data_IF_095923631827
#
_entry.id   IF_095923631827
#
_cell.length_a   1.000
_cell.length_b   1.000
_cell.length_c   1.000
_cell.angle_alpha   90.00
_cell.angle_beta   90.00
_cell.angle_gamma   90.00
#
_symmetry.space_group_name_H-M   'P 1'
#
loop_
_entity.id
_entity.type
_entity.pdbx_description
1 polymer ?
#
# COMPACT_ATOMS: atom_id res chain seq x y z
N UNK A 1 16.60 -21.77 -4.99
CA UNK A 1 15.07 -21.11 -5.70
C UNK A 1 15.00 -19.80 -5.57
N UNK A 2 14.79 -18.98 -6.24
CA UNK A 2 14.49 -17.28 -6.62
C UNK A 2 13.42 -16.86 -7.30
N UNK A 3 12.37 -16.21 -6.61
CA UNK A 3 10.89 -15.56 -7.56
C UNK A 3 11.78 -14.41 -7.66
N UNK A 4 11.06 -13.71 -9.06
CA UNK A 4 11.21 -12.80 -9.75
C UNK A 4 11.28 -11.50 -8.66
N UNK A 5 12.25 -10.60 -9.37
CA UNK A 5 12.30 -9.01 -8.64
C UNK A 5 11.42 -8.76 -8.54
N UNK A 6 10.22 -8.57 -9.58
CA UNK A 6 9.16 -7.73 -9.49
C UNK A 6 7.82 -8.20 -9.06
N UNK A 7 8.01 -9.39 -8.00
CA UNK A 7 6.82 -9.55 -6.82
C UNK A 7 7.71 -9.24 -5.84
N UNK A 8 6.55 -8.49 -5.66
CA UNK A 8 7.14 -7.65 -4.02
C UNK A 8 5.82 -8.13 -2.79
N UNK A 9 5.05 -9.15 -3.57
CA UNK A 9 3.78 -9.62 -2.16
C UNK A 9 4.44 -10.85 -1.39
N UNK A 10 4.72 -10.96 -0.17
CA UNK A 10 5.03 -12.09 0.66
C UNK A 10 6.61 -12.15 -0.06
N UNK A 11 7.48 -11.66 -0.38
CA UNK A 11 9.04 -11.86 -0.44
C UNK A 11 9.80 -11.29 0.41
N UNK A 12 10.23 -11.88 1.01
CA UNK A 12 11.61 -11.30 2.40
C UNK A 12 12.39 -9.78 1.82
N UNK A 13 12.44 -9.11 2.75
CA UNK A 13 12.60 -7.90 2.37
C UNK A 13 12.29 -6.99 1.25
N UNK A 14 11.33 -7.10 0.52
CA UNK A 14 10.35 -6.26 0.18
C UNK A 14 8.99 -6.18 0.81
N UNK A 15 7.91 -5.05 0.74
CA UNK A 15 7.24 -4.35 1.27
C UNK A 15 6.06 -3.93 0.25
N UNK A 16 5.08 -3.78 0.67
CA UNK A 16 4.02 -2.74 0.14
C UNK A 16 4.65 -1.30 -0.28
N UNK A 17 5.37 -0.59 0.86
CA UNK A 17 5.85 0.36 0.94
C UNK A 17 6.93 0.45 -0.72
N UNK A 18 7.73 -0.37 -1.13
CA UNK A 18 8.32 -0.62 -1.96
C UNK A 18 7.71 -0.28 -3.26
N UNK A 19 6.38 -1.03 -3.42
CA UNK A 19 6.17 -0.93 -4.76
C UNK A 19 5.03 0.67 -4.69
N UNK A 20 4.84 1.13 -3.73
CA UNK A 20 3.91 2.30 -3.71
C UNK A 20 4.83 3.14 -3.88
N UNK A 21 5.95 3.21 -2.98
CA UNK A 21 7.16 4.31 -3.24
C UNK A 21 7.36 4.13 -4.84
N UNK A 22 7.85 2.82 -5.47
CA UNK A 22 8.31 2.80 -7.03
C UNK A 22 7.22 3.60 -7.90
N UNK A 23 6.24 3.33 -7.77
CA UNK A 23 4.58 3.95 -8.95
C UNK A 23 4.70 5.16 -8.86
N UNK A 24 4.91 5.83 -7.30
CA UNK A 24 4.84 6.87 -6.95
C UNK A 24 5.71 7.96 -7.91
N UNK A 25 7.03 7.13 -7.41
CA UNK A 25 8.40 7.80 -8.50
C UNK A 25 7.61 7.96 -9.74
N UNK A 26 7.25 6.80 -10.25
CA UNK A 26 7.66 6.54 -11.91
C UNK A 26 6.91 8.08 -12.13
N UNK A 27 5.28 7.98 -11.72
CA UNK A 27 4.59 9.21 -11.82
C UNK A 27 4.78 10.32 -11.99
N UNK A 28 5.61 10.44 -10.80
CA UNK A 28 5.91 12.08 -10.55
C UNK A 28 7.52 12.76 -11.56
N UNK A 29 7.97 11.23 -12.09
CA UNK A 29 9.09 11.46 -12.58
C UNK A 29 8.23 11.70 -14.10
N UNK A 30 7.39 11.00 -15.21
CA UNK A 30 6.65 11.38 -15.98
C UNK A 30 5.93 12.84 -15.74
N UNK A 31 4.98 13.13 -14.56
CA UNK A 31 4.75 14.23 -14.51
C UNK A 31 5.74 15.34 -14.78
N UNK A 32 6.35 15.42 -14.12
CA UNK A 32 7.73 16.36 -14.19
C UNK A 32 8.20 16.27 -15.84
N UNK A 33 8.49 15.86 -16.27
CA UNK A 33 8.78 15.45 -17.31
C UNK A 33 7.66 16.12 -18.75
N UNK A 34 6.77 16.30 -18.42
CA UNK A 34 5.77 16.81 -19.07
C UNK A 34 5.26 15.39 -20.49
N UNK A 35 5.81 13.93 -20.07
CA UNK A 35 5.59 12.94 -20.63
C UNK A 35 4.15 11.75 -20.14
N UNK A 36 3.21 11.59 -21.58
CA UNK A 36 2.14 10.64 -20.87
C UNK A 36 3.05 9.01 -20.05
N UNK A 37 2.55 8.92 -19.10
CA UNK A 37 2.35 7.11 -18.66
C UNK A 37 0.98 6.43 -18.26
N UNK A 38 0.93 5.51 -18.93
CA UNK A 38 0.13 4.81 -18.69
C UNK A 38 0.26 3.47 -17.52
N UNK A 39 -0.96 3.30 -16.81
CA UNK A 39 -0.82 2.49 -15.74
C UNK A 39 -2.15 1.93 -16.10
N UNK A 40 -1.90 0.39 -16.12
CA UNK A 40 -3.03 -0.67 -15.66
C UNK A 40 -2.63 -1.43 -14.51
N UNK A 41 -4.07 -0.83 -13.69
CA UNK A 41 -3.92 -2.04 -12.71
C UNK A 41 -4.97 -3.06 -12.63
N UNK A 42 -4.46 -4.54 -12.78
CA UNK A 42 -5.23 -5.59 -12.99
C UNK A 42 -5.07 -6.62 -11.53
N UNK A 43 -6.36 -6.82 -11.51
CA UNK A 43 -6.62 -7.68 -10.07
C UNK A 43 -7.29 -8.66 -10.87
N UNK A 44 -6.87 -9.95 -10.66
CA UNK A 44 -7.27 -11.53 -10.88
C UNK A 44 -8.69 -12.02 -9.77
N UNK A 45 -9.53 -12.76 -10.68
CA UNK A 45 -10.91 -13.12 -10.06
C UNK A 45 -10.33 -14.59 -9.05
N UNK A 46 -10.84 -14.21 -7.42
CA UNK A 46 -10.59 -15.09 -6.77
C UNK A 46 -8.97 -16.10 -6.86
N UNK A 47 -7.96 -15.24 -6.88
CA UNK A 47 -6.75 -15.25 -7.38
C UNK A 47 -6.49 -16.85 -6.46
N UNK A 48 -6.36 -17.08 -5.17
CA UNK A 48 -6.00 -17.99 -4.56
C UNK A 48 -6.87 -19.17 -4.76
N UNK A 49 -8.27 -19.25 -4.89
CA UNK A 49 -9.58 -20.15 -5.09
C UNK A 49 -9.47 -20.49 -6.75
N UNK A 50 -8.85 -19.87 -7.86
CA UNK A 50 -8.68 -20.33 -9.12
C UNK A 50 -7.31 -21.11 -9.37
N UNK A 51 -6.30 -20.93 -8.51
CA UNK A 51 -4.94 -22.18 -9.37
C UNK A 51 -5.35 -23.46 -9.51
N UNK A 52 -4.76 -23.83 -10.80
CA UNK A 52 -4.81 -24.94 -10.98
C UNK A 52 -4.01 -25.99 -10.49
N UNK A 53 -4.56 -26.90 -9.83
CA UNK A 53 -3.36 -27.98 -8.87
C UNK A 53 -2.15 -28.29 -9.75
N UNK A 54 -2.77 -28.81 -10.75
CA UNK A 54 -1.48 -29.24 -11.50
C UNK A 54 -0.75 -27.98 -12.10
N UNK A 55 -1.12 -26.97 -12.35
CA UNK A 55 -0.20 -25.70 -12.53
C UNK A 55 0.61 -25.44 -11.13
N UNK A 56 0.12 -25.42 -10.33
CA UNK A 56 1.04 -25.73 -9.12
C UNK A 56 2.01 -26.76 -9.20
N UNK A 57 1.95 -27.76 -9.46
CA UNK A 57 2.69 -28.99 -9.22
C UNK A 57 3.47 -29.11 -10.21
N UNK A 58 2.81 -28.08 -11.40
CA UNK A 58 4.25 -27.85 -12.92
C UNK A 58 5.02 -26.59 -12.22
N UNK A 59 4.82 -25.84 -11.35
CA UNK A 59 5.26 -24.63 -11.20
C UNK A 59 6.45 -24.84 -10.33
N UNK A 60 5.95 -25.73 -8.95
CA UNK A 60 7.04 -26.31 -8.04
C UNK A 60 8.07 -26.90 -8.54
N UNK A 61 7.79 -28.07 -9.59
CA UNK A 61 8.94 -28.68 -10.07
C UNK A 61 9.71 -28.02 -10.78
N UNK A 62 9.19 -26.62 -11.90
CA UNK A 62 9.59 -26.05 -12.75
C UNK A 62 10.68 -24.91 -11.99
N UNK A 63 10.41 -24.46 -10.76
CA UNK A 63 10.90 -23.58 -9.92
C UNK A 63 12.79 -24.90 -8.99
N UNK A 64 12.39 -26.03 -9.25
CA UNK A 64 13.58 -26.45 -8.74
C UNK A 64 13.06 -27.41 -7.48
N UNK A 65 11.59 -27.49 -7.00
CA UNK A 65 11.47 -27.71 -6.05
C UNK A 65 11.44 -29.28 -6.06
N UNK A 66 12.42 -29.93 -5.06
CA UNK A 66 12.53 -31.74 -4.95
C UNK A 66 11.65 -32.21 -5.04
N UNK A 67 11.28 -33.39 -5.97
CA UNK A 67 9.88 -34.16 -5.60
C UNK A 67 9.18 -34.37 -4.36
N UNK A 68 9.97 -35.03 -3.95
CA UNK A 68 10.32 -35.01 -1.92
C UNK A 68 8.73 -34.19 -1.19
N UNK A 69 9.28 -32.41 -1.74
CA UNK A 69 8.46 -31.86 -1.22
C UNK A 69 7.17 -31.84 -1.88
N UNK A 70 7.26 -31.72 -3.07
CA UNK A 70 6.20 -31.65 -4.25
C UNK A 70 4.47 -32.75 -3.99
N UNK A 71 5.33 -33.98 -3.33
CA UNK A 71 4.47 -34.92 -3.17
C UNK A 71 3.91 -34.42 -1.68
N UNK A 72 4.76 -34.18 -0.51
CA UNK A 72 4.00 -33.68 0.73
C UNK A 72 2.95 -32.28 0.12
N UNK A 73 3.10 -31.62 -0.44
CA UNK A 73 2.28 -30.76 -0.24
C UNK A 73 0.62 -31.59 -1.86
N UNK A 74 1.30 -32.26 -2.54
CA UNK A 74 0.07 -32.92 -3.21
C UNK A 74 -0.53 -33.95 -2.10
N UNK A 75 0.01 -34.40 -1.43
CA UNK A 75 -0.60 -34.89 -0.32
C UNK A 75 -1.66 -34.39 0.89
N UNK A 76 -1.32 -33.05 1.05
CA UNK A 76 -1.89 -32.01 1.48
C UNK A 76 -3.46 -31.21 0.89
N UNK A 77 -3.36 -31.50 -0.46
CA UNK A 77 -4.62 -31.25 -1.11
C UNK A 77 -5.33 -32.25 -1.50
N UNK A 78 -4.53 -33.45 -1.49
CA UNK A 78 -5.93 -34.34 -2.05
C UNK A 78 -6.93 -34.35 -0.65
N UNK A 79 -7.89 -35.16 -1.35
CA UNK A 79 -9.35 -35.58 -0.31
C UNK A 79 -9.89 -34.42 0.12
N UNK A 80 -9.39 -32.58 -0.07
CA UNK A 80 -9.83 -31.64 0.54
C UNK A 80 -11.03 -31.14 0.41
N UNK A 81 -11.97 -31.48 1.60
CA UNK A 81 -13.47 -30.91 1.28
C UNK A 81 -13.24 -29.62 1.89
N UNK A 82 -14.43 -29.10 2.00
CA UNK A 82 -14.99 -27.99 2.72
C UNK A 82 -16.31 -28.03 2.73
N UNK A 83 -16.37 -27.03 3.90
CA UNK A 83 -18.18 -26.37 4.63
C UNK A 83 -18.25 -24.68 4.48
N UNK A 84 -19.35 -24.70 3.66
CA UNK A 84 -19.58 -23.06 4.24
C UNK A 84 -20.26 -22.90 5.39
N UNK A 85 -19.82 -22.11 6.50
CA UNK A 85 -20.97 -21.58 7.45
C UNK A 85 -21.80 -20.17 7.09
N UNK A 86 -23.49 -20.74 6.93
CA UNK A 86 -24.26 -19.42 6.48
C UNK A 86 -24.80 -19.24 7.78
N UNK A 87 -25.69 -17.76 7.34
CA UNK A 87 -26.06 -17.73 8.89
C UNK A 87 -27.51 -18.59 9.12
N UNK A 88 -27.73 -19.07 8.21
CA UNK A 88 -28.93 -20.40 8.36
C UNK A 88 -28.45 -21.48 8.52
N UNK A 89 -27.05 -22.10 8.78
CA UNK A 89 -26.39 -23.26 9.21
C UNK A 89 -24.89 -23.15 7.93
N UNK A 90 -24.58 -24.89 8.05
CA UNK A 90 -23.91 -25.47 7.39
C UNK A 90 -24.25 -26.08 5.89
N UNK A 91 -23.42 -25.34 4.97
CA UNK A 91 -23.80 -26.20 3.87
C UNK A 91 -23.42 -27.84 3.63
N UNK A 92 -23.81 -28.57 2.49
CA UNK A 92 -23.48 -29.97 2.60
C UNK A 92 -22.21 -29.68 2.02
N UNK A 93 -21.26 -30.83 2.38
CA UNK A 93 -20.05 -31.01 2.22
C UNK A 93 -19.41 -31.50 0.71
N UNK A 94 -18.17 -30.42 0.19
CA UNK A 94 -18.06 -30.31 -1.14
C UNK A 94 -16.88 -30.71 -1.40
N UNK A 95 -15.72 -31.63 -2.22
CA UNK A 95 -14.49 -31.88 -2.07
C UNK A 95 -14.21 -30.56 -3.10
N UNK A 96 -12.75 -29.47 -2.60
CA UNK A 96 -12.33 -28.76 -3.45
C UNK A 96 -11.42 -29.44 -4.43
N UNK A 97 -11.07 -29.24 -5.54
CA UNK A 97 -9.89 -29.77 -6.79
C UNK A 97 -9.36 -28.81 -7.31
N UNK A 98 -9.37 -27.04 -6.68
CA UNK A 98 -9.08 -26.64 -7.43
C UNK A 98 -8.82 -25.22 -6.07
N UNK A 99 -7.62 -24.41 -6.44
CA UNK A 99 -7.33 -23.49 -5.51
C UNK A 99 -6.15 -23.36 -4.34
N UNK A 100 -6.11 -22.72 -4.07
CA UNK A 100 -4.85 -22.98 -2.71
C UNK A 100 -5.53 -22.89 -1.10
N UNK A 101 -5.12 -23.26 -0.61
CA UNK A 101 -5.90 -23.25 1.06
C UNK A 101 -5.85 -22.27 1.51
N UNK A 102 -6.84 -21.08 1.74
CA UNK A 102 -6.88 -20.11 2.51
C UNK A 102 -6.58 -19.80 4.05
N UNK A 103 -5.43 -19.11 4.68
CA UNK A 103 -5.29 -19.46 5.74
C UNK A 103 -4.36 -20.41 6.42
N UNK A 104 -3.27 -20.95 5.04
CA UNK A 104 -2.52 -21.59 5.34
C UNK A 104 -1.16 -20.80 5.16
N UNK A 105 0.03 -21.25 5.75
CA UNK A 105 0.70 -20.40 5.97
C UNK A 105 1.90 -20.62 5.17
N UNK A 106 1.81 -21.88 3.89
CA UNK A 106 2.70 -22.21 2.94
C UNK A 106 2.02 -21.65 1.73
N UNK A 107 0.22 -21.54 1.72
CA UNK A 107 -0.41 -21.02 0.04
C UNK A 107 0.53 -19.74 -0.10
N UNK A 108 0.60 -18.63 0.70
CA UNK A 108 1.55 -17.33 0.23
C UNK A 108 2.50 -17.29 -0.45
N UNK A 109 3.25 -18.12 -0.49
CA UNK A 109 4.63 -19.02 -0.98
C UNK A 109 4.26 -19.61 -2.26
N UNK A 110 3.19 -20.57 -2.38
CA UNK A 110 3.18 -21.43 -3.01
C UNK A 110 2.39 -20.83 -4.48
N UNK A 111 1.35 -19.96 -3.82
CA UNK A 111 1.27 -18.83 -5.15
C UNK A 111 2.11 -17.80 -5.62
N UNK A 112 3.21 -17.37 -4.74
CA UNK A 112 3.95 -16.91 -5.27
C UNK A 112 4.94 -17.65 -6.24
N UNK A 113 5.13 -18.84 -6.16
CA UNK A 113 5.83 -19.20 -7.20
C UNK A 113 4.76 -20.31 -8.70
N UNK A 114 3.64 -19.79 -8.20
CA UNK A 114 2.74 -20.11 -9.38
C UNK A 114 2.77 -18.80 -10.56
N UNK A 115 2.58 -17.70 -9.38
CA UNK A 115 3.12 -16.10 -10.36
C UNK A 115 4.16 -16.15 -10.66
N UNK A 116 5.18 -16.28 -10.44
CA UNK A 116 6.39 -16.29 -11.26
C UNK A 116 6.69 -16.79 -12.25
N UNK A 117 6.09 -18.27 -12.54
CA UNK A 117 5.86 -19.47 -13.86
C UNK A 117 5.12 -18.45 -14.73
N UNK A 118 3.97 -18.06 -14.05
CA UNK A 118 2.88 -17.58 -15.11
C UNK A 118 3.25 -16.11 -15.54
N UNK A 119 4.27 -15.55 -15.07
CA UNK A 119 4.15 -14.44 -15.81
C UNK A 119 5.72 -14.34 -16.22
N UNK A 120 6.42 -14.95 -16.41
CA UNK A 120 7.94 -14.89 -17.16
C UNK A 120 8.23 -14.49 -18.26
N UNK A 121 7.11 -14.94 -19.01
CA UNK A 121 6.97 -14.67 -20.72
C UNK A 121 6.65 -13.27 -20.56
N UNK A 122 5.98 -12.51 -20.01
CA UNK A 122 5.15 -11.07 -20.24
C UNK A 122 5.91 -9.57 -19.44
N UNK A 123 6.54 -10.44 -18.11
CA UNK A 123 6.41 -9.48 -17.24
C UNK A 123 8.02 -8.87 -17.69
N UNK A 124 8.14 -7.22 -17.92
CA UNK A 124 9.03 -6.30 -18.03
C UNK A 124 9.68 -5.97 -16.59
N UNK A 125 11.08 -5.29 -16.83
CA UNK A 125 11.77 -5.15 -15.43
C UNK A 125 10.68 -4.14 -14.66
N UNK A 126 11.00 -4.09 -13.61
CA UNK A 126 10.39 -3.01 -12.55
C UNK A 126 11.37 -1.82 -13.01
N UNK A 127 10.56 -0.77 -12.97
CA UNK A 127 9.00 0.04 -12.61
C UNK A 127 8.32 -1.07 -13.62
N UNK A 128 8.00 -1.33 -14.82
CA UNK A 128 7.20 -1.29 -15.72
C UNK A 128 6.20 -1.99 -15.42
N UNK A 129 6.68 -3.86 -14.89
CA UNK A 129 5.75 -4.57 -14.22
C UNK A 129 6.23 -4.36 -12.40
N UNK A 130 5.10 -4.35 -11.80
CA UNK A 130 5.31 -4.52 -10.40
C UNK A 130 4.08 -5.15 -9.90
N UNK A 131 4.34 -6.32 -9.35
CA UNK A 131 3.44 -7.37 -8.96
C UNK A 131 3.45 -7.04 -7.37
N UNK A 132 2.35 -7.23 -6.82
CA UNK A 132 1.92 -8.00 -5.04
C UNK A 132 0.87 -9.02 -4.80
N UNK A 133 1.47 -9.96 -4.75
CA UNK A 133 0.40 -11.26 -5.21
C UNK A 133 -0.26 -11.42 -6.41
N UNK A 134 -1.42 -10.99 -6.36
CA UNK A 134 -2.74 -10.97 -7.19
C UNK A 134 -2.64 -9.57 -7.92
N UNK A 135 -2.16 -8.42 -7.22
CA UNK A 135 -2.72 -7.03 -7.74
C UNK A 135 -1.20 -6.87 -8.51
N UNK A 136 -1.43 -6.82 -9.70
CA UNK A 136 -0.51 -6.27 -11.34
C UNK A 136 -0.60 -4.56 -11.51
N UNK A 137 0.38 -4.38 -11.47
CA UNK A 137 0.63 -3.32 -12.01
C UNK A 137 1.40 -3.19 -13.63
N UNK A 138 1.02 -2.87 -14.33
CA UNK A 138 1.44 -2.56 -16.07
C UNK A 138 1.86 -1.15 -16.46
N UNK A 139 2.52 -0.71 -16.24
CA UNK A 139 3.58 0.82 -17.22
C UNK A 139 3.46 0.79 -18.65
N UNK A 140 3.29 1.55 -18.93
CA UNK A 140 4.08 1.92 -20.18
C UNK A 140 4.12 3.47 -20.56
N UNK A 141 5.18 4.15 -21.67
CA UNK A 141 5.02 4.98 -22.03
C UNK A 141 4.02 5.29 -22.93
N UNK A 142 3.40 4.46 -23.83
CA UNK A 142 2.70 4.97 -24.78
C UNK A 142 0.99 3.67 -24.74
N UNK A 143 -0.27 4.26 -25.07
CA UNK A 143 -1.51 3.53 -24.90
C UNK A 143 -1.28 2.43 -25.73
N UNK A 144 -1.00 2.44 -26.97
CA UNK A 144 -1.07 0.66 -27.23
C UNK A 144 -0.02 -0.05 -27.13
N UNK A 145 0.95 0.17 -26.58
CA UNK A 145 1.88 -0.55 -25.83
C UNK A 145 0.92 -1.67 -24.52
N UNK A 146 0.58 -0.42 -23.36
CA UNK A 146 0.19 -0.79 -22.30
C UNK A 146 -1.20 -1.80 -22.75
N UNK A 147 -1.92 -1.16 -23.54
CA UNK A 147 -2.90 -2.26 -24.28
C UNK A 147 -2.45 -3.39 -24.69
N UNK A 148 -1.12 -3.56 -25.55
CA UNK A 148 -0.61 -4.93 -25.85
C UNK A 148 -0.08 -5.43 -24.88
N UNK A 149 0.54 -4.89 -23.91
CA UNK A 149 0.92 -5.92 -23.05
C UNK A 149 -0.04 -6.41 -21.93
N UNK A 150 -1.15 -5.75 -21.72
CA UNK A 150 -2.25 -6.09 -21.27
C UNK A 150 -2.85 -7.38 -21.60
N UNK A 151 -3.07 -7.01 -22.54
CA UNK A 151 -3.68 -8.57 -23.79
C UNK A 151 -2.80 -9.75 -23.49
N UNK A 152 -1.41 -9.41 -23.68
CA UNK A 152 -0.54 -10.43 -23.48
C UNK A 152 -0.60 -11.04 -21.95
N UNK A 153 -0.66 -10.08 -20.77
CA UNK A 153 -0.49 -10.62 -19.78
C UNK A 153 -2.31 -11.64 -19.72
N UNK A 154 -3.70 -11.07 -19.75
CA UNK A 154 -4.66 -11.54 -19.49
C UNK A 154 -4.41 -13.42 -20.54
N UNK A 155 -3.87 -13.23 -21.89
CA UNK A 155 -3.86 -14.09 -22.75
C UNK A 155 -3.31 -15.66 -21.67
N UNK A 156 -1.86 -14.54 -21.32
CA UNK A 156 -0.94 -15.85 -20.42
C UNK A 156 -1.34 -16.19 -19.25
N UNK A 157 -2.19 -15.42 -18.23
CA UNK A 157 -3.28 -16.07 -17.13
C UNK A 157 -3.98 -17.01 -17.30
N UNK A 158 -5.02 -16.79 -18.65
CA UNK A 158 -6.32 -17.27 -18.76
C UNK A 158 -6.17 -18.30 -19.17
N UNK A 159 -4.95 -18.67 -20.27
CA UNK A 159 -4.68 -20.23 -20.84
C UNK A 159 -4.16 -21.10 -19.67
N UNK A 160 -3.82 -20.78 -18.48
CA UNK A 160 -3.11 -21.26 -17.38
C UNK A 160 -4.32 -21.47 -16.80
N UNK A 161 -5.34 -21.14 -16.54
CA UNK A 161 -6.46 -21.05 -15.43
C UNK A 161 -6.92 -19.77 -14.65
N UNK A 162 -6.14 -18.74 -14.39
CA UNK A 162 -5.90 -17.59 -13.85
C UNK A 162 -6.99 -16.56 -14.53
N UNK A 163 -7.87 -16.04 -13.90
CA UNK A 163 -8.50 -15.43 -14.86
C UNK A 163 -8.64 -13.40 -14.87
N UNK A 164 -8.36 -12.81 -15.11
CA UNK A 164 -8.37 -11.33 -14.96
C UNK A 164 -9.52 -10.90 -14.76
N UNK A 165 -9.86 -10.10 -13.81
CA UNK A 165 -11.41 -9.25 -12.99
C UNK A 165 -11.33 -8.52 -14.37
N UNK A 166 -12.16 -8.24 -15.30
CA UNK A 166 -12.54 -6.95 -15.62
C UNK A 166 -12.88 -6.06 -15.45
N UNK A 167 -13.67 -6.15 -14.52
CA UNK A 167 -14.59 -5.03 -13.81
C UNK A 167 -13.87 -4.09 -12.92
N UNK A 168 -12.78 -4.70 -11.97
CA UNK A 168 -11.41 -4.32 -11.13
C UNK A 168 -10.34 -3.47 -11.85
N UNK A 169 -10.22 -4.37 -12.91
CA UNK A 169 -8.86 -3.63 -14.13
C UNK A 169 -9.60 -2.02 -13.95
N UNK A 170 -8.36 -1.56 -14.02
CA UNK A 170 -8.69 0.24 -14.26
C UNK A 170 -7.57 0.71 -14.60
N UNK A 171 -7.72 1.56 -15.80
CA UNK A 171 -6.74 2.20 -16.66
C UNK A 171 -6.57 3.77 -16.09
N UNK A 172 -5.36 4.11 -15.72
CA UNK A 172 -5.12 5.47 -15.34
C UNK A 172 -3.56 6.45 -16.52
N UNK A 173 -3.95 7.69 -16.83
CA UNK A 173 -2.81 8.36 -17.89
C UNK A 173 -2.28 9.26 -16.86
N UNK A 174 -1.16 9.62 -16.80
CA UNK A 174 -0.27 10.76 -16.05
C UNK A 174 -0.21 11.82 -16.99
N UNK A 175 -0.53 13.06 -17.30
CA UNK A 175 -0.22 13.72 -18.32
C UNK A 175 -0.61 13.75 -19.52
N UNK A 176 -2.26 13.52 -19.29
CA UNK A 176 -3.37 12.93 -20.71
C UNK A 176 -3.41 14.30 -21.39
N UNK A 177 -2.84 13.82 -22.83
CA UNK A 177 -2.99 14.82 -24.01
C UNK A 177 -4.04 14.84 -24.40
N UNK A 178 -4.95 16.05 -24.95
CA UNK A 178 -5.64 15.58 -26.15
C UNK A 178 -5.57 14.34 -26.95
N UNK A 179 -6.78 13.65 -27.05
CA UNK A 179 -6.51 12.54 -27.79
C UNK A 179 -6.31 11.13 -27.64
N UNK A 180 -5.76 10.98 -26.19
CA UNK A 180 -5.13 10.18 -25.71
C UNK A 180 -5.81 8.87 -25.47
N UNK A 181 -7.06 8.66 -25.76
CA UNK A 181 -8.34 7.26 -25.78
C UNK A 181 -7.91 6.49 -24.65
N UNK A 182 -8.98 5.38 -24.26
CA UNK A 182 -9.00 4.38 -23.63
C UNK A 182 -8.07 3.38 -23.84
N UNK A 183 -8.29 2.22 -22.56
CA UNK A 183 -7.37 0.94 -23.15
C UNK A 183 -8.26 -0.06 -23.26
N UNK A 184 -8.27 -1.34 -24.36
CA UNK A 184 -9.30 -1.88 -24.09
C UNK A 184 -8.65 -3.41 -23.60
N UNK A 185 -9.39 -3.85 -23.42
CA UNK A 185 -9.38 -5.58 -22.99
C UNK A 185 -10.07 -6.29 -23.39
N UNK A 186 -9.83 -7.20 -24.30
CA UNK A 186 -10.46 -8.00 -25.39
C UNK A 186 -11.53 -7.53 -26.12
N UNK A 187 -11.10 -5.56 -26.51
CA UNK A 187 -12.39 -5.31 -27.50
C UNK A 187 -12.88 -4.17 -26.69
N UNK A 188 -13.47 -4.56 -25.24
CA UNK A 188 -14.46 -3.74 -24.85
C UNK A 188 -13.38 -2.66 -23.10
N UNK A 189 -13.91 -1.57 -23.43
CA UNK A 189 -13.06 -0.39 -22.43
C UNK A 189 -12.86 -0.64 -21.38
N UNK A 190 -11.49 -0.34 -20.82
CA UNK A 190 -10.90 -0.72 -19.44
C UNK A 190 -11.39 0.82 -18.59
N UNK A 191 -12.00 0.41 -17.81
CA UNK A 191 -12.46 1.29 -16.44
C UNK A 191 -11.30 3.05 -16.58
N UNK A 192 -11.31 4.25 -17.17
CA UNK A 192 -10.55 4.87 -16.67
C UNK A 192 -10.73 5.62 -15.63
N UNK A 193 -9.48 5.80 -14.70
CA UNK A 193 -9.65 6.70 -13.51
C UNK A 193 -8.65 7.51 -13.27
N UNK A 194 -8.86 8.63 -12.56
CA UNK A 194 -7.74 9.46 -11.87
C UNK A 194 -7.70 9.32 -10.73
N UNK A 195 -8.00 8.18 -10.10
CA UNK A 195 -7.36 8.00 -8.98
C UNK A 195 -7.36 6.57 -8.79
N UNK A 196 -6.64 5.45 -8.03
CA UNK A 196 -6.30 4.14 -7.61
C UNK A 196 -6.22 3.55 -6.51
N UNK A 197 -6.69 2.32 -5.70
CA UNK A 197 -6.09 2.53 -4.48
C UNK A 197 -5.18 1.18 -4.52
N UNK A 198 -3.93 1.51 -4.65
CA UNK A 198 -2.76 0.66 -4.67
C UNK A 198 -2.27 0.23 -3.03
N UNK A 199 -2.11 -1.18 -2.79
CA UNK A 199 -2.06 -1.61 -1.69
C UNK A 199 -2.13 -0.94 -0.57
N UNK A 200 -3.75 -0.56 -0.38
CA UNK A 200 -4.09 0.19 0.56
C UNK A 200 -3.84 1.69 0.55
N UNK A 201 -3.08 2.12 -0.08
CA UNK A 201 -2.86 4.13 -0.64
C UNK A 201 -3.13 4.06 -1.87
N UNK A 202 -3.97 5.42 -1.72
CA UNK A 202 -4.18 6.53 -3.15
C UNK A 202 -3.31 6.97 -3.75
N UNK A 203 -3.18 6.40 -5.00
CA UNK A 203 -2.32 7.09 -6.04
C UNK A 203 -3.15 7.67 -6.83
N UNK A 204 -2.84 9.05 -7.33
CA UNK A 204 -3.26 10.18 -8.30
C UNK A 204 -2.77 10.31 -9.61
N UNK A 205 -3.19 10.66 -10.79
CA UNK A 205 -2.72 10.80 -12.07
C UNK A 205 -2.33 12.13 -12.11
N UNK A 206 -2.97 13.29 -11.38
CA UNK A 206 -1.97 14.41 -11.14
C UNK A 206 -1.08 14.54 -9.87
N UNK A 207 -1.31 13.72 -9.31
CA UNK A 207 -0.29 13.33 -7.85
C UNK A 207 -0.48 14.24 -6.68
N UNK A 208 -1.83 14.74 -6.77
CA UNK A 208 -1.97 15.09 -5.35
C UNK A 208 -2.68 14.52 -4.30
N UNK A 209 -2.36 14.29 -2.90
CA UNK A 209 -2.27 13.44 -1.91
C UNK A 209 -3.70 13.80 -1.22
N UNK A 210 -4.51 14.75 -1.00
CA UNK A 210 -5.40 15.08 -0.35
C UNK A 210 -6.97 14.17 -0.16
N UNK A 211 -7.42 13.40 -1.04
CA UNK A 211 -7.54 11.97 -0.85
C UNK A 211 -6.99 11.25 -0.10
N UNK A 212 -6.14 10.90 -0.03
CA UNK A 212 -5.51 10.10 0.58
C UNK A 212 -4.94 10.24 2.35
N UNK A 213 -4.92 11.44 2.82
CA UNK A 213 -4.80 12.00 3.74
C UNK A 213 -6.63 12.10 4.44
N UNK A 214 -7.54 12.14 3.86
CA UNK A 214 -8.90 11.99 4.10
C UNK A 214 -8.89 10.87 4.38
N UNK A 215 -8.61 9.61 3.61
CA UNK A 215 -8.68 8.34 4.05
C UNK A 215 -7.47 8.14 4.94
N UNK A 216 -6.40 8.63 5.02
CA UNK A 216 -5.97 7.77 6.29
C UNK A 216 -6.35 8.97 7.81
N UNK A 217 -7.05 9.78 8.06
CA UNK A 217 -7.89 10.28 8.84
C UNK A 217 -9.15 9.40 9.34
N UNK A 218 -9.86 8.92 8.40
CA UNK A 218 -11.06 8.37 8.24
C UNK A 218 -10.50 6.73 9.35
N UNK A 219 -9.11 6.45 8.63
CA UNK A 219 -8.70 4.83 9.03
C UNK A 219 -8.08 5.54 10.51
N UNK A 220 -7.58 6.28 11.15
CA UNK A 220 -7.54 6.85 12.33
C UNK A 220 -8.87 6.74 13.34
N UNK A 221 -9.50 7.08 12.94
CA UNK A 221 -11.05 7.57 13.46
C UNK A 221 -11.66 5.82 13.48
N UNK A 222 -11.97 5.53 12.77
CA UNK A 222 -12.04 3.57 12.54
C UNK A 222 -11.51 2.96 13.63
N UNK A 223 -9.90 3.38 13.76
CA UNK A 223 -9.00 2.42 14.29
C UNK A 223 -9.77 3.20 16.34
N UNK A 224 -9.64 4.26 16.52
CA UNK A 224 -9.88 4.98 17.58
C UNK A 224 -11.46 4.71 17.87
N UNK A 225 -12.20 4.31 17.27
CA UNK A 225 -13.82 3.79 17.75
C UNK A 225 -13.83 2.54 17.99
N UNK A 226 -13.05 1.50 17.20
CA UNK A 226 -12.87 0.29 17.89
C UNK A 226 -12.04 -0.07 19.57
N UNK A 227 -11.52 1.27 20.16
CA UNK A 227 -10.56 1.26 21.31
C UNK A 227 -11.48 2.06 22.13
N UNK A 228 -12.09 2.53 21.81
CA UNK A 228 -13.35 4.01 22.43
C UNK A 228 -13.82 3.50 24.08
N UNK A 229 -13.93 2.10 24.01
CA UNK A 229 -14.43 1.51 25.33
C UNK A 229 -12.80 1.90 26.51
N UNK A 230 -11.80 2.09 26.43
CA UNK A 230 -10.47 2.41 26.52
C UNK A 230 -10.14 3.72 27.04
N UNK A 231 -10.27 4.34 25.93
CA UNK A 231 -9.93 6.17 25.43
C UNK A 231 -11.23 7.20 26.10
N UNK A 232 -12.22 6.50 26.04
CA UNK A 232 -13.17 7.30 27.01
C UNK A 232 -13.68 7.27 28.17
N UNK A 233 -13.08 6.29 28.74
CA UNK A 233 -12.79 5.67 30.35
C UNK A 233 -12.65 6.41 31.07
N UNK A 234 -13.08 7.73 32.19
CA UNK A 234 -12.32 8.01 33.02
C UNK A 234 -11.39 7.45 34.22
N UNK A 235 -11.62 6.32 34.00
CA UNK A 235 -10.65 5.42 35.04
C UNK A 235 -9.30 5.32 34.87
N UNK A 236 -9.16 5.09 33.56
CA UNK A 236 -7.55 4.75 32.33
C UNK A 236 -7.26 6.36 32.79
N UNK A 237 -5.96 6.24 32.92
CA UNK A 237 -4.83 7.39 32.76
C UNK A 237 -4.94 7.88 31.50
N UNK A 238 -4.51 9.15 31.52
CA UNK A 238 -3.98 9.72 29.94
C UNK A 238 -2.67 9.24 29.27
N UNK A 239 -1.86 9.28 30.01
CA UNK A 239 -0.68 7.92 30.02
C UNK A 239 -0.91 6.95 29.13
N UNK A 240 -2.02 6.01 29.79
CA UNK A 240 -2.45 4.58 29.06
C UNK A 240 -3.15 5.35 27.78
N UNK A 241 -4.20 6.29 28.07
CA UNK A 241 -5.04 6.69 26.66
C UNK A 241 -4.05 7.09 25.47
N UNK A 242 -2.66 7.88 25.62
CA UNK A 242 -1.61 8.36 25.00
C UNK A 242 -1.19 6.82 24.32
N UNK A 243 -1.10 6.07 25.27
CA UNK A 243 -0.26 4.42 24.34
C UNK A 243 -1.02 3.83 23.62
N UNK A 244 -1.91 3.85 24.13
CA UNK A 244 -2.97 3.06 22.67
C UNK A 244 -3.40 3.94 21.80
N UNK A 245 -3.64 5.10 21.69
CA UNK A 245 -3.35 6.16 21.04
C UNK A 245 -2.20 5.74 19.83
N UNK A 246 -1.04 5.26 20.08
CA UNK A 246 0.07 5.28 19.51
C UNK A 246 0.42 4.07 18.90
N UNK A 247 -0.68 3.25 19.61
CA UNK A 247 -0.39 1.60 19.14
C UNK A 247 -1.31 1.23 18.10
N UNK A 248 -2.91 2.12 18.22
CA UNK A 248 -3.86 1.57 17.62
C UNK A 248 -4.11 2.76 16.11
N UNK A 249 -3.70 3.97 16.29
CA UNK A 249 -4.25 5.15 15.79
C UNK A 249 -3.68 5.84 15.38
N UNK A 250 -2.58 5.68 15.66
CA UNK A 250 -1.21 6.52 15.05
C UNK A 250 -0.70 5.33 13.86
N UNK A 251 -0.59 4.29 14.01
CA UNK A 251 -0.32 3.49 12.88
C UNK A 251 -1.23 3.46 11.76
N UNK A 252 -2.41 3.73 12.21
CA UNK A 252 -3.44 3.74 10.56
C UNK A 252 -3.75 5.04 10.44
N UNK A 253 -2.95 6.07 10.85
CA UNK A 253 -3.22 7.32 10.55
C UNK A 253 -1.91 7.54 9.19
N UNK A 254 -0.56 6.92 9.89
CA UNK A 254 0.94 7.04 9.46
C UNK A 254 0.64 6.14 8.23
N UNK A 255 0.28 4.85 8.00
CA UNK A 255 0.20 4.27 6.79
C UNK A 255 0.63 4.16 5.67
N UNK A 256 1.72 4.62 4.92
CA UNK A 256 2.06 4.75 3.28
C UNK A 256 2.53 6.43 3.26
N UNK A 257 2.29 7.48 4.48
CA UNK A 257 2.59 8.94 3.98
C UNK A 257 4.08 9.27 3.92
N UNK A 258 5.02 8.08 4.01
CA UNK A 258 5.78 8.35 4.06
C UNK A 258 6.58 8.41 2.34
N UNK A 259 5.77 7.79 1.58
CA UNK A 259 5.93 7.73 0.20
C UNK A 259 4.92 8.77 -0.21
N UNK A 260 4.65 9.80 0.80
CA UNK A 260 3.82 10.97 0.23
C UNK A 260 4.30 12.22 0.24
N UNK A 261 4.22 13.33 -0.95
CA UNK A 261 4.42 14.90 -0.71
C UNK A 261 3.17 15.25 -0.02
N UNK A 262 3.16 15.48 1.24
CA UNK A 262 2.60 16.00 1.93
C UNK A 262 2.80 17.87 1.61
N UNK A 263 1.67 18.11 1.60
CA UNK A 263 1.75 20.15 1.96
C UNK A 263 1.91 20.72 3.67
N UNK A 264 1.86 22.16 3.29
CA UNK A 264 1.97 22.23 5.66
C UNK A 264 0.00 21.87 5.74
N UNK A 265 -0.96 22.41 4.51
CA UNK A 265 -2.20 22.37 4.49
C UNK A 265 -2.60 20.72 4.85
N UNK A 266 -2.08 20.18 4.65
CA UNK A 266 -2.23 18.07 4.73
C UNK A 266 -1.83 18.13 5.77
N UNK A 267 -0.62 18.51 6.32
CA UNK A 267 0.20 17.84 7.99
C UNK A 267 -0.91 18.68 8.92
N UNK A 268 -1.35 20.15 8.45
CA UNK A 268 -2.10 20.62 9.46
C UNK A 268 -3.63 19.91 9.48
N UNK A 269 -4.13 19.46 8.74
CA UNK A 269 -5.82 18.54 8.62
C UNK A 269 -5.58 17.45 9.56
N UNK A 270 -4.21 16.52 9.38
CA UNK A 270 -4.04 15.39 9.87
C UNK A 270 -3.34 15.62 11.77
N UNK A 271 -3.11 16.95 11.61
CA UNK A 271 -2.87 17.43 12.89
C UNK A 271 -4.18 17.56 13.84
N UNK A 272 -4.85 18.46 13.02
CA UNK A 272 -6.27 18.89 13.81
C UNK A 272 -7.09 17.23 13.88
N UNK A 273 -6.71 16.18 13.19
CA UNK A 273 -7.53 15.07 13.47
C UNK A 273 -7.42 14.43 14.77
N UNK A 274 -5.66 14.51 15.03
CA UNK A 274 -4.79 14.04 16.21
C UNK A 274 -5.64 14.82 17.44
N UNK A 275 -5.52 15.98 17.02
CA UNK A 275 -6.07 16.87 18.69
C UNK A 275 -7.36 16.66 18.85
N UNK A 276 -8.47 16.49 18.00
CA UNK A 276 -9.77 15.97 18.35
C UNK A 276 -9.97 14.77 18.49
N UNK A 277 -9.08 13.72 18.77
CA UNK A 277 -9.12 12.21 19.10
C UNK A 277 -8.52 12.56 20.21
N UNK A 278 -7.47 13.10 20.53
CA UNK A 278 -6.76 13.00 22.17
C UNK A 278 -7.29 14.27 22.91
N UNK A 279 -8.38 15.21 22.45
CA UNK A 279 -9.56 15.89 23.19
C UNK A 279 -9.82 15.30 23.97
N UNK A 280 -11.18 14.09 23.09
CA UNK A 280 -11.91 13.65 23.24
C UNK A 280 -11.74 12.60 24.29
N UNK A 281 -10.63 11.54 23.88
CA UNK A 281 -9.98 10.39 25.01
C UNK A 281 -9.74 11.22 26.39
N UNK A 282 -9.33 12.51 26.72
CA UNK A 282 -8.97 13.46 27.93
C UNK A 282 -10.35 13.97 28.44
N UNK A 283 -11.84 13.82 27.73
CA UNK A 283 -12.89 14.70 28.27
C UNK A 283 -12.33 16.55 27.90
N UNK A 284 -11.60 16.73 27.59
CA UNK A 284 -11.73 18.31 26.99
C UNK A 284 -12.23 18.29 25.35
N UNK A 285 -12.65 19.96 26.36
CA UNK A 285 -13.43 20.98 24.39
C UNK A 285 -12.33 21.88 24.29
N UNK A 286 -12.50 22.07 23.39
CA UNK A 286 -12.04 23.80 22.28
C UNK A 286 -12.36 24.97 23.59
N UNK A 287 -13.46 24.97 24.98
CA UNK A 287 -13.86 25.84 25.62
C UNK A 287 -13.16 25.89 26.52
N UNK A 288 -12.53 24.51 27.23
CA UNK A 288 -11.19 24.70 28.12
C UNK A 288 -10.07 25.49 27.59
N UNK A 289 -9.88 25.93 26.52
CA UNK A 289 -8.81 26.72 25.84
C UNK A 289 -7.17 26.02 26.46
N UNK A 290 -7.30 24.77 26.44
CA UNK A 290 -6.01 24.36 26.78
C UNK A 290 -5.38 24.43 25.75
N UNK A 291 -4.30 24.97 25.67
CA UNK A 291 -2.97 24.81 24.46
C UNK A 291 -2.81 23.24 24.48
N UNK A 292 -2.42 22.88 22.64
CA UNK A 292 -2.29 21.98 22.43
C UNK A 292 -1.30 20.96 22.54
N UNK A 293 -0.21 21.77 23.16
CA UNK A 293 1.19 21.17 23.84
C UNK A 293 0.99 20.94 24.77
N UNK A 294 0.33 21.00 25.62
CA UNK A 294 -0.35 20.27 27.10
C UNK A 294 -1.51 19.19 26.93
N UNK A 295 -2.02 19.08 26.13
CA UNK A 295 -3.00 18.04 25.64
C UNK A 295 -2.37 16.99 24.86
N UNK A 296 -1.08 16.46 24.77
CA UNK A 296 0.03 16.39 24.01
C UNK A 296 0.76 15.67 24.75
N UNK A 297 1.54 16.26 25.64
CA UNK A 297 2.15 16.33 27.00
C UNK A 297 1.35 15.26 28.11
N UNK A 298 0.00 15.48 28.63
CA UNK A 298 -0.40 14.97 29.08
C UNK A 298 -1.01 13.64 28.33
N UNK A 299 -0.94 13.12 27.41
CA UNK A 299 -1.25 11.82 26.88
C UNK A 299 0.62 11.12 26.29
N UNK A 300 1.64 11.97 26.58
CA UNK A 300 2.88 11.66 26.19
C UNK A 300 2.86 11.23 24.83
N UNK A 301 2.18 12.05 23.75
CA UNK A 301 2.08 12.18 22.40
C UNK A 301 2.74 13.08 21.51
N UNK A 302 3.59 12.76 21.21
CA UNK A 302 4.45 13.97 20.56
C UNK A 302 3.53 14.16 18.62
N UNK A 303 4.23 15.00 18.54
CA UNK A 303 3.16 15.96 16.99
C UNK A 303 2.92 14.89 15.61
N UNK A 304 1.89 14.39 15.43
CA UNK A 304 1.76 13.67 14.17
C UNK A 304 2.57 13.95 13.07
N UNK A 305 2.81 15.62 12.67
CA UNK A 305 3.86 15.87 11.65
C UNK A 305 5.05 15.43 11.93
N UNK A 306 5.46 15.77 13.40
CA UNK A 306 7.22 15.29 13.80
C UNK A 306 7.28 13.93 13.13
N UNK A 307 6.21 13.14 13.19
CA UNK A 307 5.91 11.73 13.02
C UNK A 307 6.31 10.90 11.57
N UNK A 308 5.56 12.01 11.07
CA UNK A 308 5.90 11.87 9.17
C UNK A 308 6.87 12.27 8.63
N UNK A 309 7.63 13.38 8.91
CA UNK A 309 8.78 13.58 8.86
C UNK A 309 9.90 12.45 9.19
N UNK A 310 9.58 12.09 10.66
CA UNK A 310 10.66 10.80 11.05
C UNK A 310 10.54 9.02 10.43
N UNK A 311 9.12 8.80 9.92
CA UNK A 311 8.66 7.60 9.15
C UNK A 311 9.54 7.90 7.77
N UNK A 312 9.19 9.14 6.92
CA UNK A 312 9.78 9.89 5.67
C UNK A 312 11.48 9.38 6.02
N UNK A 313 12.09 9.79 6.65
CA UNK A 313 12.95 9.83 6.85
C UNK A 313 14.06 8.27 7.17
N UNK A 314 13.56 7.67 8.23
CA UNK A 314 13.16 6.03 7.76
C UNK A 314 13.41 5.71 7.13
N UNK A 315 12.19 5.55 6.06
CA UNK A 315 11.95 5.06 4.73
C UNK A 315 13.54 5.25 3.91
N UNK A 316 13.62 6.85 3.88
CA UNK A 316 14.71 7.06 2.91
C UNK A 316 15.68 6.84 3.33
N UNK A 317 16.17 6.63 4.42
CA UNK A 317 17.73 6.40 4.72
C UNK A 317 17.40 4.58 4.99
N UNK A 318 16.59 3.67 4.90
CA UNK A 318 16.41 2.75 4.85
C UNK A 318 16.61 1.92 2.65
N UNK A 319 15.95 3.49 1.80
CA UNK A 319 16.63 3.33 1.00
C UNK A 319 17.68 3.25 0.17
N UNK A 320 18.26 4.06 1.21
CA UNK A 320 19.99 4.63 0.28
C UNK A 320 21.34 3.86 1.28
N UNK A 321 20.82 2.95 2.63
CA UNK A 321 21.44 1.78 2.27
C UNK A 321 21.43 0.27 1.75
N UNK A 322 20.32 0.76 0.41
CA UNK A 322 20.16 -1.03 -0.01
C UNK A 322 21.16 -0.45 -1.39
N UNK A 323 21.79 -2.01 -1.79
CA UNK A 323 22.51 -1.73 -2.92
C UNK A 323 21.41 -0.88 -4.39
N UNK A 324 22.47 -0.72 -5.40
CA UNK A 324 21.70 0.06 -6.57
C UNK A 324 21.15 -0.69 -7.26
N UNK A 325 20.72 -2.40 -7.48
CA UNK A 325 19.59 -2.85 -7.86
C UNK A 325 18.45 -3.03 -7.46
N UNK A 326 18.55 -2.79 -5.87
CA UNK A 326 17.35 -2.28 -5.20
C UNK A 326 15.96 -1.02 -5.69
N UNK A 327 15.04 -1.73 -5.45
CA UNK A 327 13.88 -0.82 -6.50
C UNK A 327 13.64 0.25 -5.94
N UNK A 328 13.79 1.11 -5.27
CA UNK A 328 13.90 2.30 -4.35
C UNK A 328 15.09 2.91 -4.36
N UNK A 329 16.31 2.60 -5.12
CA UNK A 329 17.44 3.42 -5.31
C UNK A 329 17.26 3.55 -6.81
N UNK A 330 16.72 2.25 -7.72
CA UNK A 330 17.09 2.49 -9.07
C UNK A 330 15.64 3.30 -9.54
N UNK A 331 14.63 3.64 -8.54
CA UNK A 331 13.99 4.80 -9.30
C UNK A 331 14.23 5.88 -8.56
N UNK A 332 14.68 6.33 -7.27
CA UNK A 332 15.69 7.49 -6.92
C UNK A 332 16.87 8.28 -8.06
N UNK A 333 17.30 6.89 -8.53
CA UNK A 333 18.50 7.70 -9.85
C UNK A 333 18.13 7.58 -11.16
N UNK A 334 16.86 6.94 -11.39
CA UNK A 334 16.00 6.73 -13.04
C UNK A 334 16.37 8.17 -13.53
N UNK A 335 16.90 8.03 -14.49
CA UNK A 335 16.61 10.26 -14.95
C UNK A 335 15.62 9.13 -16.28
N UNK A 336 14.64 10.83 -16.56
CA UNK A 336 13.70 10.59 -17.56
C UNK A 336 13.73 11.70 -18.18
N UNK A 337 14.06 11.66 -19.90
CA UNK A 337 14.40 12.63 -20.73
C UNK A 337 12.91 13.43 -20.91
N UNK A 338 13.31 14.81 -20.53
CA UNK A 338 11.70 15.90 -20.13
C UNK A 338 12.58 17.23 -19.86
N UNK A 339 11.40 18.12 -20.05
CA UNK A 339 12.18 19.48 -19.28
C UNK A 339 10.93 19.90 -18.59
N UNK A 340 11.29 20.20 -16.95
CA UNK A 340 10.38 20.51 -16.31
C UNK A 340 9.22 21.69 -16.74
N UNK A 341 7.86 21.73 -15.93
CA UNK A 341 7.51 22.92 -16.77
C UNK A 341 8.42 23.72 -15.65
N UNK A 342 7.69 25.08 -16.18
CA UNK A 342 8.41 26.74 -16.09
C UNK A 342 7.45 26.92 -14.57
N UNK A 343 8.15 27.32 -13.27
CA UNK A 343 7.51 27.50 -12.11
C UNK A 343 8.07 27.14 -10.92
N UNK A 344 7.34 27.43 -9.64
CA UNK A 344 7.79 26.60 -8.60
C UNK A 344 7.61 25.57 -8.49
N UNK A 345 7.93 24.08 -8.52
CA UNK A 345 8.51 23.14 -8.40
C UNK A 345 7.19 22.08 -7.25
N UNK A 346 6.61 21.43 -7.38
CA UNK A 346 5.76 20.57 -6.93
C UNK A 346 6.98 20.00 -5.62
N UNK A 347 6.38 19.67 -4.54
CA UNK A 347 7.21 19.09 -3.27
C UNK A 347 7.46 17.53 -4.04
N UNK A 348 8.72 16.94 -4.05
CA UNK A 348 9.09 16.22 -4.40
C UNK A 348 9.16 14.72 -3.52
N UNK A 349 9.05 13.35 -3.75
CA UNK A 349 8.71 12.45 -2.78
C UNK A 349 10.35 11.85 -2.71
N UNK A 350 11.21 12.33 -3.45
CA UNK A 350 12.21 11.69 -3.78
C UNK A 350 13.25 12.60 -2.74
N UNK A 351 12.65 13.86 -2.49
CA UNK A 351 13.67 15.18 -1.68
C UNK A 351 13.02 14.90 -0.18
N UNK A 352 13.30 14.07 0.86
CA UNK A 352 12.92 14.31 2.11
C UNK A 352 13.06 14.91 2.77
N UNK A 353 14.04 16.08 2.82
CA UNK A 353 13.89 17.69 3.31
C UNK A 353 13.01 18.71 2.89
N UNK A 354 12.16 18.44 1.90
CA UNK A 354 11.28 19.39 0.71
C UNK A 354 10.32 19.54 2.52
N UNK A 355 10.49 18.72 3.18
CA UNK A 355 9.40 18.69 4.88
C UNK A 355 9.51 18.99 5.73
N UNK A 356 10.14 20.28 5.35
CA UNK A 356 10.40 21.77 6.57
C UNK A 356 11.18 21.30 7.73
N UNK A 357 12.28 20.26 7.89
CA UNK A 357 12.76 19.68 8.83
C UNK A 357 13.56 20.85 10.07
N UNK A 358 12.72 21.49 11.54
CA UNK A 358 13.34 21.50 12.22
C UNK A 358 13.49 20.60 13.68
N UNK A 359 14.22 19.62 13.51
CA UNK A 359 13.91 18.67 14.61
C UNK A 359 15.29 18.37 15.28
N UNK A 360 15.90 20.00 15.28
CA UNK A 360 17.16 19.78 16.06
C UNK A 360 17.04 20.32 17.88
N UNK A 361 15.48 21.07 18.03
CA UNK A 361 15.00 21.40 19.62
C UNK A 361 14.12 20.40 20.39
N UNK A 362 14.17 19.27 20.27
CA UNK A 362 13.11 19.13 21.10
C UNK A 362 13.18 17.87 22.07
N UNK A 363 14.83 17.81 22.39
CA UNK A 363 15.24 16.57 23.81
C UNK A 363 15.21 17.65 24.73
N UNK A 364 14.62 18.23 25.43
CA UNK A 364 15.19 18.79 26.71
C UNK A 364 13.37 18.26 27.66
N UNK A 365 14.05 17.60 28.93
CA UNK A 365 13.07 16.79 29.81
C UNK A 365 12.31 17.50 30.22
N UNK A 366 10.76 17.17 30.05
CA UNK A 366 9.75 17.74 30.57
C UNK A 366 9.67 17.16 31.79
N UNK A 367 9.79 18.23 33.06
CA UNK A 367 8.81 17.31 34.03
C UNK A 367 7.73 17.24 34.42
N UNK A 368 7.21 15.85 35.32
CA UNK A 368 5.93 15.76 35.51
C UNK A 368 5.41 17.14 36.33
N UNK A 369 4.13 17.61 35.82
CA UNK A 369 3.62 18.80 37.05
C UNK A 369 1.81 18.01 36.71
N UNK A 370 1.67 18.52 37.71
CA UNK A 370 0.23 17.59 38.59
C UNK A 370 -1.07 17.89 37.66
N UNK A 371 -2.35 16.49 38.04
CA UNK A 371 -2.89 16.57 37.18
C UNK A 371 -4.06 16.95 37.82
N UNK A 372 -5.22 17.49 37.37
CA UNK A 372 -6.68 18.63 37.42
C UNK A 372 -7.39 17.89 38.56
N UNK A 373 -6.67 16.57 39.44
CA UNK A 373 -7.50 16.00 39.95
C UNK A 373 -7.43 16.57 41.73
N UNK A 374 -5.74 17.64 41.73
CA UNK A 374 -5.71 18.05 42.98
C UNK A 374 -5.97 19.56 43.17
N UNK A 375 -6.90 19.94 42.40
CA UNK A 375 -7.75 21.71 43.02
C UNK A 375 -9.19 21.07 42.95
N UNK A 376 -9.55 20.03 44.17
CA UNK A 376 -10.77 20.09 44.94
C UNK A 376 -10.52 19.68 46.38
#
# INVERSE_FOLDING_TARGET
MEICEQQYGFMPRKSTTDAIFALRILMEKYRDGQRELHCVFVDLEKAYDRVPREELWYSMRKSGVAEKYVRVVQDMYERSRTVVRCAVGQTEEFKVEVGLHQGSALSPFLFAIVMDQLSAEVRQESPWTMMFADDIVICSESREQVEENLERWRFTLERRGMKVSRSKTEYMCVNEREGSGTVRLQGEEVKKVQEFKYLGSTVQSNGECRKEVKKRVQAGWNGWRKVSGVLCDQKISARIKGKVYRTVVRPAMLYGLETVSLKKRQESELEVAELKMLRFSLGVTRLDRIRNEYIRGTAHVGRLGDKVSEARLRWFGHVQRRESEYIGRRMLDMELPGRRQRGRPKRSIANPTDAGTNVAAGLNETKPVRTYEERR
#
